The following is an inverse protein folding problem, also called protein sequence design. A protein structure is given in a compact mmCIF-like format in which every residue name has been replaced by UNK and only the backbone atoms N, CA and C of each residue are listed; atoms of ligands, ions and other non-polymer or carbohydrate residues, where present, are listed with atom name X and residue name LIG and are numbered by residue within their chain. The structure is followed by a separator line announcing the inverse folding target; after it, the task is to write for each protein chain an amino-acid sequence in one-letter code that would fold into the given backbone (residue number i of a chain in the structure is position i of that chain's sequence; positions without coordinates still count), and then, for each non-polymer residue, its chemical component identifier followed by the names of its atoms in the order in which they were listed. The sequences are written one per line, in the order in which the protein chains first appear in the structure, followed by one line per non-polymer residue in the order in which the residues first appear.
data_IF_551951235064
#
_entry.id   IF_551951235064
#
_cell.length_a   1.000
_cell.length_b   1.000
_cell.length_c   1.000
_cell.angle_alpha   90.00
_cell.angle_beta   90.00
_cell.angle_gamma   90.00
#
_symmetry.space_group_name_H-M   'P 1'
#
loop_
_entity.id
_entity.type
_entity.pdbx_description
1 polymer ?
#
# COMPACT_ATOMS: atom_id res chain seq x y z
N UNK A 1 18.90 32.92 80.97
CA UNK A 1 18.68 33.55 79.50
C UNK A 1 19.49 31.14 78.83
N UNK A 2 19.93 30.56 80.01
CA UNK A 2 20.33 29.67 79.91
C UNK A 2 19.25 27.97 79.55
N UNK A 3 18.11 28.31 80.18
CA UNK A 3 17.02 26.92 79.98
C UNK A 3 16.56 27.56 78.88
N UNK A 4 16.35 28.51 78.10
CA UNK A 4 15.65 28.28 76.65
C UNK A 4 16.33 27.49 75.92
N UNK A 5 17.62 27.81 75.08
CA UNK A 5 18.92 26.59 74.97
C UNK A 5 18.54 25.50 74.71
N UNK A 6 18.32 24.82 76.11
CA UNK A 6 17.93 23.27 75.79
C UNK A 6 16.77 22.78 75.44
N UNK A 7 15.41 23.33 75.30
CA UNK A 7 14.26 23.39 75.44
C UNK A 7 14.37 23.42 73.31
N UNK A 8 15.21 24.32 72.93
CA UNK A 8 15.26 24.71 71.65
C UNK A 8 15.91 23.14 70.78
N UNK A 9 16.59 22.82 71.51
CA UNK A 9 17.57 21.42 71.42
C UNK A 9 17.01 20.75 71.03
N UNK A 10 15.50 20.24 72.21
CA UNK A 10 15.08 18.86 71.98
C UNK A 10 13.92 19.36 70.99
N UNK A 11 13.84 20.10 70.97
CA UNK A 11 12.67 19.99 69.91
C UNK A 11 13.33 19.94 68.39
N UNK A 12 14.67 20.56 68.00
CA UNK A 12 15.29 19.71 66.61
C UNK A 12 15.13 18.47 66.97
N UNK A 13 15.60 17.93 68.28
CA UNK A 13 15.74 16.12 67.68
C UNK A 13 14.69 15.59 67.65
N UNK A 14 14.09 16.14 68.40
CA UNK A 14 12.24 15.44 67.99
C UNK A 14 11.51 15.41 66.31
N UNK A 15 11.97 17.01 65.89
CA UNK A 15 11.57 17.13 64.81
C UNK A 15 12.70 15.92 63.48
N UNK A 16 13.75 15.82 63.51
CA UNK A 16 14.59 15.29 63.24
C UNK A 16 14.29 13.11 63.29
N UNK A 17 13.83 12.79 64.45
CA UNK A 17 12.97 11.23 64.46
C UNK A 17 11.40 11.31 63.63
N UNK A 18 10.87 12.28 63.55
CA UNK A 18 9.97 12.20 62.51
C UNK A 18 10.10 12.02 61.11
N UNK A 19 11.11 12.32 60.59
CA UNK A 19 11.59 12.62 59.33
C UNK A 19 12.07 11.22 59.16
N UNK A 20 12.29 10.07 60.13
CA UNK A 20 13.25 8.95 59.68
C UNK A 20 12.33 7.53 59.80
N UNK A 21 10.89 8.45 60.03
CA UNK A 21 10.02 6.53 60.05
C UNK A 21 8.95 6.71 59.04
N UNK A 22 9.09 7.42 57.56
CA UNK A 22 8.96 7.73 56.42
C UNK A 22 9.74 7.32 55.11
N UNK A 23 10.26 5.76 55.34
CA UNK A 23 10.78 5.32 54.60
C UNK A 23 9.91 4.78 53.91
N UNK A 24 9.05 5.66 53.50
CA UNK A 24 7.84 4.53 52.41
C UNK A 24 8.45 4.38 50.99
N UNK A 25 8.28 3.05 50.85
CA UNK A 25 8.85 2.45 49.86
C UNK A 25 8.05 3.42 48.74
N UNK A 26 8.96 3.99 47.88
CA UNK A 26 8.55 4.89 46.21
C UNK A 26 9.01 3.50 45.39
N UNK A 27 7.68 2.52 45.38
CA UNK A 27 7.87 1.50 44.14
C UNK A 27 7.07 2.71 43.05
N UNK A 28 7.92 2.95 42.67
CA UNK A 28 7.79 3.29 41.26
C UNK A 28 7.62 2.19 40.33
N UNK A 29 6.24 1.75 39.84
CA UNK A 29 5.46 0.77 39.61
C UNK A 29 5.87 1.37 37.99
N UNK A 30 7.05 0.56 37.31
CA UNK A 30 7.92 1.12 35.92
C UNK A 30 6.30 0.11 35.12
N UNK A 31 5.73 0.98 34.32
CA UNK A 31 4.70 0.97 33.79
C UNK A 31 5.34 0.78 32.17
N UNK A 32 5.69 -0.67 32.25
CA UNK A 32 5.67 -1.14 31.10
C UNK A 32 4.56 -1.08 30.03
N UNK A 33 4.38 0.24 29.40
CA UNK A 33 3.70 -0.27 28.48
C UNK A 33 3.89 -1.00 27.17
N UNK A 34 3.59 -2.45 27.31
CA UNK A 34 3.55 -3.19 26.22
C UNK A 34 2.67 -2.77 25.32
N UNK A 35 3.41 -2.04 24.07
CA UNK A 35 2.48 -1.72 23.24
C UNK A 35 1.90 -3.58 22.75
N UNK A 36 0.26 -3.32 23.08
CA UNK A 36 -0.33 -4.59 22.77
C UNK A 36 0.45 -5.60 21.40
N UNK A 37 1.25 -6.79 22.08
CA UNK A 37 2.09 -7.39 21.01
C UNK A 37 1.61 -8.20 19.79
N UNK A 38 0.35 -8.08 20.30
CA UNK A 38 -1.13 -9.13 19.64
C UNK A 38 -1.28 -7.73 18.07
N UNK A 39 -1.18 -6.33 18.19
CA UNK A 39 -2.31 -5.65 17.05
C UNK A 39 -1.09 -5.30 16.24
N UNK A 40 -2.08 -5.81 14.98
CA UNK A 40 -1.56 -5.80 13.29
C UNK A 40 -1.79 -4.18 12.58
N UNK A 41 -0.57 -3.71 12.47
CA UNK A 41 -0.54 -2.24 11.77
C UNK A 41 -0.66 -2.49 10.42
N UNK A 42 -1.02 -1.27 9.74
CA UNK A 42 -0.41 -1.47 7.88
C UNK A 42 -0.57 0.16 7.82
N UNK A 43 0.55 0.05 7.17
CA UNK A 43 0.96 1.62 6.45
C UNK A 43 0.78 1.65 5.26
N UNK A 44 0.40 2.35 4.74
CA UNK A 44 0.39 2.96 3.19
C UNK A 44 1.21 3.83 2.51
N UNK A 45 2.36 4.07 2.01
CA UNK A 45 2.96 4.66 1.60
C UNK A 45 3.71 5.40 3.04
N UNK A 46 4.11 4.64 4.14
CA UNK A 46 4.41 5.12 5.07
C UNK A 46 3.37 5.99 6.08
N UNK A 47 2.37 6.12 6.31
CA UNK A 47 1.26 6.46 6.80
C UNK A 47 0.21 5.32 7.13
N UNK A 48 -0.08 5.30 8.84
CA UNK A 48 -0.55 4.19 8.94
C UNK A 48 -2.05 4.33 8.73
N UNK A 49 -2.94 3.10 8.49
CA UNK A 49 -4.45 2.90 8.02
C UNK A 49 -4.84 2.56 9.55
N UNK A 50 -6.07 3.67 9.17
CA UNK A 50 -6.60 2.96 10.53
C UNK A 50 -7.54 2.30 10.67
N UNK A 51 -8.27 1.57 11.41
CA UNK A 51 -9.75 0.64 11.32
C UNK A 51 -10.57 0.67 12.13
N UNK A 52 -11.86 0.95 12.03
CA UNK A 52 -12.36 0.77 13.40
C UNK A 52 -12.99 -0.61 13.40
N UNK A 53 -12.05 -2.00 13.51
CA UNK A 53 -12.01 -2.93 13.88
C UNK A 53 -11.02 -3.54 13.35
N UNK A 54 -9.87 -3.93 14.05
CA UNK A 54 -8.87 -4.39 14.54
C UNK A 54 -8.82 -5.73 13.23
N UNK A 55 -7.65 -5.44 12.62
CA UNK A 55 -7.08 -6.43 11.60
C UNK A 55 -6.50 -7.59 12.60
N UNK A 56 -6.58 -8.62 11.85
CA UNK A 56 -6.49 -10.04 12.15
C UNK A 56 -6.20 -11.01 10.83
N UNK A 57 -5.23 -12.11 11.71
CA UNK A 57 -4.99 -13.07 11.02
C UNK A 57 -6.11 -14.66 10.99
N UNK A 58 -6.32 -14.86 9.82
CA UNK A 58 -6.75 -16.25 9.40
C UNK A 58 -6.11 -17.02 8.26
N UNK A 59 -5.44 -18.20 8.26
CA UNK A 59 -5.02 -19.17 7.55
C UNK A 59 -3.76 -18.48 7.16
N UNK A 60 -2.63 -18.03 8.22
CA UNK A 60 -1.67 -16.96 7.27
C UNK A 60 -1.93 -15.55 6.71
N UNK A 61 -3.38 -15.12 6.59
CA UNK A 61 -3.18 -14.11 5.88
C UNK A 61 -4.10 -12.99 6.95
N UNK A 62 -3.59 -11.79 6.31
CA UNK A 62 -3.82 -10.57 7.17
C UNK A 62 -5.37 -10.00 6.59
N UNK A 63 -6.07 -10.44 7.08
CA UNK A 63 -7.77 -9.76 6.98
C UNK A 63 -7.93 -8.33 7.24
N UNK A 64 -8.10 -7.34 6.16
CA UNK A 64 -8.86 -5.89 7.30
C UNK A 64 -10.20 -5.87 6.44
N UNK A 65 -10.74 -4.87 7.62
CA UNK A 65 -12.37 -4.24 6.96
C UNK A 65 -12.28 -3.72 5.55
N UNK A 66 -12.81 -4.08 4.54
CA UNK A 66 -12.42 -3.67 3.16
C UNK A 66 -12.63 -2.33 2.76
N UNK A 67 -13.38 -1.71 3.09
CA UNK A 67 -13.87 -0.19 3.01
C UNK A 67 -12.38 0.53 3.09
N UNK A 68 -11.60 0.57 4.06
CA UNK A 68 -10.71 1.45 4.74
C UNK A 68 -9.20 1.36 3.80
N UNK A 69 -9.06 -0.29 3.52
CA UNK A 69 -7.94 -0.85 2.23
C UNK A 69 -8.25 -0.31 1.17
N UNK A 70 -9.58 -0.08 0.88
CA UNK A 70 -9.76 0.28 -0.97
C UNK A 70 -9.79 1.59 -0.94
N UNK A 71 -10.49 2.45 0.01
CA UNK A 71 -10.81 3.45 -0.09
C UNK A 71 -8.89 4.78 -0.06
N UNK A 72 -8.16 3.64 0.63
CA UNK A 72 -6.84 4.23 0.53
C UNK A 72 -6.04 3.91 -0.36
N UNK A 73 -7.03 3.05 -1.62
CA UNK A 73 -6.03 2.81 -2.61
C UNK A 73 -6.79 3.46 -3.60
N UNK A 74 -7.46 4.40 -2.75
CA UNK A 74 -8.24 5.40 -4.45
C UNK A 74 -8.86 4.60 -5.39
N UNK A 75 -9.78 3.72 -4.71
CA UNK A 75 -10.78 3.18 -5.70
C UNK A 75 -12.09 2.88 -5.11
N UNK A 76 -12.95 3.47 -6.00
CA UNK A 76 -14.24 3.93 -5.46
C UNK A 76 -14.99 2.49 -5.00
N UNK A 77 -15.75 2.18 -4.34
CA UNK A 77 -16.97 1.12 -3.55
C UNK A 77 -18.17 0.77 -3.50
N UNK A 78 -18.69 -0.21 -4.03
CA UNK A 78 -20.08 -0.68 -3.96
C UNK A 78 -19.85 -2.12 -3.36
N UNK A 79 -20.94 -1.87 -1.86
CA UNK A 79 -21.45 -3.07 -1.31
C UNK A 79 -22.87 -3.10 -1.51
N UNK A 80 -22.92 -4.38 -2.18
CA UNK A 80 -24.34 -4.83 -2.39
C UNK A 80 -24.76 -5.96 -0.96
N UNK A 81 -25.61 -5.45 0.17
CA UNK A 81 -25.83 -6.67 0.81
C UNK A 81 -26.41 -7.82 1.13
N UNK A 82 -27.42 -7.16 -0.12
CA UNK A 82 -28.49 -8.66 -0.87
C UNK A 82 -27.88 -9.82 -0.58
N UNK A 83 -26.90 -9.78 -2.10
CA UNK A 83 -26.26 -10.47 -2.85
C UNK A 83 -24.86 -10.84 -1.97
N UNK A 84 -24.37 -9.70 -0.99
CA UNK A 84 -23.03 -10.02 -0.23
C UNK A 84 -21.56 -10.12 -1.21
N UNK A 85 -21.95 -8.83 -1.80
CA UNK A 85 -20.70 -8.67 -2.99
C UNK A 85 -20.22 -6.97 -2.91
N UNK A 86 -18.99 -7.18 -2.89
CA UNK A 86 -18.24 -5.94 -3.29
C UNK A 86 -17.81 -5.74 -4.60
N UNK A 87 -17.88 -4.80 -4.88
CA UNK A 87 -17.73 -3.88 -6.64
C UNK A 87 -16.54 -3.06 -5.98
N UNK A 88 -15.63 -2.89 -6.32
CA UNK A 88 -14.35 -1.88 -6.35
C UNK A 88 -13.42 -1.75 -7.55
N UNK A 89 -13.76 -0.27 -7.93
CA UNK A 89 -13.59 0.00 -9.26
C UNK A 89 -12.91 1.37 -9.17
N UNK A 90 -11.76 1.20 -10.06
CA UNK A 90 -10.74 2.88 -10.96
C UNK A 90 -10.76 2.87 -12.47
N UNK A 91 -9.83 3.42 -12.93
CA UNK A 91 -9.29 3.58 -14.08
C UNK A 91 -8.97 2.07 -15.18
N UNK A 92 -7.93 1.36 -14.38
CA UNK A 92 -7.09 0.36 -14.40
C UNK A 92 -7.90 -0.96 -13.87
N UNK A 93 -8.87 -1.16 -13.14
CA UNK A 93 -8.74 -1.76 -11.77
C UNK A 93 -10.24 -2.01 -11.80
N UNK A 94 -11.13 -3.23 -11.57
CA UNK A 94 -11.96 -3.88 -11.64
C UNK A 94 -12.08 -5.51 -10.24
N UNK A 95 -12.68 -5.07 -9.43
CA UNK A 95 -12.36 -5.96 -8.16
C UNK A 95 -13.59 -6.27 -7.91
N UNK A 96 -14.69 -7.39 -8.27
CA UNK A 96 -15.63 -8.47 -7.73
C UNK A 96 -15.10 -9.32 -6.92
N UNK A 97 -15.98 -8.87 -5.76
CA UNK A 97 -15.86 -10.10 -4.58
C UNK A 97 -17.17 -10.73 -4.15
N UNK A 98 -17.86 -12.00 -4.18
CA UNK A 98 -18.32 -12.35 -3.56
C UNK A 98 -18.10 -13.15 -2.22
N UNK A 99 -18.79 -12.64 -1.24
CA UNK A 99 -18.44 -13.15 0.19
C UNK A 99 -18.46 -14.67 -0.06
N UNK A 100 -17.43 -15.46 0.88
CA UNK A 100 -17.73 -16.94 1.31
C UNK A 100 -17.36 -17.64 -0.08
N UNK A 101 -16.77 -17.31 -0.73
CA UNK A 101 -15.92 -17.76 -2.23
C UNK A 101 -14.60 -17.35 -2.02
N UNK A 102 -13.81 -18.54 -2.81
CA UNK A 102 -12.41 -19.02 -2.64
C UNK A 102 -12.01 -17.96 -3.81
N UNK A 103 -12.59 -17.21 -4.78
CA UNK A 103 -12.34 -16.59 -5.90
C UNK A 103 -12.90 -15.06 -5.83
N UNK A 104 -12.39 -14.50 -6.92
CA UNK A 104 -13.18 -12.98 -7.03
C UNK A 104 -12.59 -12.68 -8.58
N UNK A 105 -13.68 -12.04 -9.13
CA UNK A 105 -13.14 -11.76 -10.79
C UNK A 105 -12.27 -9.98 -10.34
N UNK A 106 -11.16 -10.25 -11.57
CA UNK A 106 -10.06 -9.17 -11.67
C UNK A 106 -9.96 -8.54 -12.84
N UNK A 107 -10.61 -7.37 -13.11
CA UNK A 107 -10.84 -6.77 -14.90
C UNK A 107 -11.63 -8.52 -15.69
N UNK A 108 -12.52 -8.89 -15.13
CA UNK A 108 -13.12 -9.97 -15.37
C UNK A 108 -12.80 -11.16 -15.73
N UNK A 109 -11.93 -11.26 -15.13
CA UNK A 109 -11.18 -12.40 -14.89
C UNK A 109 -11.07 -13.17 -13.41
N UNK A 110 -10.84 -14.86 -13.33
CA UNK A 110 -11.15 -15.29 -12.33
C UNK A 110 -9.93 -15.73 -11.45
N UNK A 111 -9.78 -15.19 -10.43
CA UNK A 111 -8.60 -15.14 -9.70
C UNK A 111 -8.71 -15.62 -8.06
N UNK A 112 -8.02 -16.72 -8.16
CA UNK A 112 -7.93 -17.27 -6.49
C UNK A 112 -7.67 -16.72 -5.59
N UNK A 113 -8.78 -16.42 -4.37
CA UNK A 113 -8.26 -16.07 -2.90
C UNK A 113 -7.45 -17.00 -1.74
N UNK A 114 -6.04 -16.50 -1.34
CA UNK A 114 -5.73 -16.96 -0.69
C UNK A 114 -6.18 -17.65 0.74
N UNK A 115 -7.20 -17.00 1.27
CA UNK A 115 -8.22 -16.47 2.07
C UNK A 115 -9.44 -16.02 1.67
N UNK A 116 -10.91 -16.69 2.17
CA UNK A 116 -12.08 -16.29 1.69
C UNK A 116 -12.06 -14.87 2.55
N UNK A 117 -13.57 -13.76 1.80
CA UNK A 117 -13.71 -12.92 1.90
C UNK A 117 -14.84 -12.81 2.96
N UNK A 118 -14.97 -12.86 4.37
CA UNK A 118 -16.14 -13.29 5.12
C UNK A 118 -16.85 -11.95 5.75
N UNK A 119 -17.82 -12.17 6.55
CA UNK A 119 -18.12 -10.93 7.47
C UNK A 119 -18.31 -11.60 8.72
N UNK A 120 -17.67 -10.72 9.90
CA UNK A 120 -17.63 -11.52 10.88
C UNK A 120 -17.55 -10.15 11.96
N UNK A 121 -18.70 -10.57 12.77
CA UNK A 121 -19.33 -9.30 13.70
C UNK A 121 -20.04 -8.47 13.24
N UNK A 122 -20.48 -8.28 11.95
CA UNK A 122 -21.41 -7.63 10.96
C UNK A 122 -20.08 -6.92 10.19
N UNK A 123 -19.30 -6.37 10.25
CA UNK A 123 -18.12 -6.30 9.58
C UNK A 123 -17.34 -7.35 8.71
N UNK A 124 -17.38 -6.64 7.32
CA UNK A 124 -16.95 -7.59 6.00
C UNK A 124 -15.69 -7.44 6.03
N UNK A 125 -14.62 -8.11 5.80
CA UNK A 125 -13.35 -8.72 5.92
C UNK A 125 -12.87 -9.21 4.31
N UNK A 126 -11.55 -8.70 3.81
CA UNK A 126 -10.40 -9.63 2.68
C UNK A 126 -9.77 -9.69 3.14
N UNK A 127 -8.64 -10.50 2.00
CA UNK A 127 -7.20 -11.09 2.05
C UNK A 127 -6.79 -9.35 1.98
N UNK A 128 -5.72 -8.61 2.85
CA UNK A 128 -5.14 -7.47 2.69
C UNK A 128 -4.33 -7.99 1.32
N UNK A 129 -3.67 -8.47 1.24
CA UNK A 129 -2.51 -8.65 0.33
C UNK A 129 -3.11 -9.11 -1.25
N UNK A 130 -4.32 -9.81 -1.48
CA UNK A 130 -4.97 -9.48 -2.64
C UNK A 130 -5.37 -8.70 -3.25
N UNK A 131 -5.99 -8.10 -2.22
CA UNK A 131 -7.16 -6.29 -2.73
C UNK A 131 -5.50 -5.55 -3.40
N UNK A 132 -4.73 -5.43 -2.12
CA UNK A 132 -3.54 -4.52 -2.44
C UNK A 132 -3.09 -4.62 -4.08
N UNK A 133 -2.12 -6.22 -4.05
CA UNK A 133 -1.84 -6.27 -5.58
C UNK A 133 -2.51 -6.37 -6.64
N UNK A 134 -3.85 -6.90 -6.15
CA UNK A 134 -4.71 -6.47 -7.74
C UNK A 134 -5.32 -4.88 -8.04
N UNK A 135 -4.77 -4.09 -6.89
CA UNK A 135 -4.78 -2.41 -7.47
C UNK A 135 -3.79 -2.14 -7.75
N UNK A 136 -2.13 -3.08 -8.05
CA UNK A 136 -0.99 -2.64 -8.92
C UNK A 136 0.03 -2.36 -7.17
N UNK A 137 -0.74 -1.98 -6.06
CA UNK A 137 0.22 -2.13 -4.72
C UNK A 137 1.19 -3.11 -4.49
N UNK A 138 2.80 -3.08 -4.17
CA UNK A 138 3.55 -3.26 -3.33
C UNK A 138 3.09 -3.71 -1.57
N UNK A 139 3.17 -5.25 -1.81
CA UNK A 139 3.06 -5.12 -0.06
C UNK A 139 4.11 -6.30 0.70
N UNK A 140 4.62 -5.84 1.54
CA UNK A 140 6.17 -6.73 2.57
C UNK A 140 4.93 -7.11 3.94
N UNK A 141 5.70 -7.96 4.47
CA UNK A 141 4.86 -8.01 5.82
C UNK A 141 6.45 -8.24 6.99
N UNK A 142 6.37 -7.60 7.79
CA UNK A 142 6.75 -7.44 9.14
C UNK A 142 6.82 -8.35 9.94
N UNK A 143 6.84 -9.68 10.36
CA UNK A 143 6.52 -10.87 11.37
C UNK A 143 7.63 -10.22 12.98
N UNK A 144 8.50 -9.50 13.34
CA UNK A 144 8.74 -9.25 14.40
C UNK A 144 8.05 -8.15 14.77
N UNK A 145 7.46 -7.09 13.79
CA UNK A 145 6.78 -6.38 14.17
C UNK A 145 5.35 -5.94 13.84
N UNK A 146 4.82 -7.32 13.48
CA UNK A 146 3.47 -7.94 12.74
C UNK A 146 2.66 -6.72 12.44
N UNK A 147 3.38 -5.66 11.17
CA UNK A 147 3.47 -4.65 10.61
C UNK A 147 3.21 -5.18 8.78
N UNK A 148 2.33 -4.77 7.96
CA UNK A 148 1.98 -4.81 6.37
C UNK A 148 2.51 -3.66 6.57
N UNK A 149 3.40 -3.21 4.77
CA UNK A 149 3.58 -2.45 4.66
C UNK A 149 3.04 -1.71 3.32
N UNK A 150 2.34 -1.29 2.89
CA UNK A 150 2.15 -1.33 1.09
C UNK A 150 2.79 -0.01 0.66
N UNK A 151 3.19 -0.22 -0.56
CA UNK A 151 3.64 0.71 -1.52
C UNK A 151 2.77 0.59 -2.72
N UNK A 152 2.68 2.11 -2.79
CA UNK A 152 1.33 2.46 -4.08
C UNK A 152 1.30 3.24 -4.44
N UNK A 153 1.45 3.41 -6.17
CA UNK A 153 1.34 5.05 -7.34
C UNK A 153 -0.59 5.06 -7.32
N UNK A 154 -0.63 6.41 -6.62
CA UNK A 154 -1.81 7.00 -6.94
C UNK A 154 -2.14 8.04 -7.59
N UNK A 155 -0.99 8.98 -7.64
CA UNK A 155 -0.85 9.96 -8.54
C UNK A 155 -0.50 10.05 -10.15
N UNK A 156 -1.50 10.47 -10.68
CA UNK A 156 -1.91 10.31 -12.17
C UNK A 156 -0.80 11.80 -12.61
N UNK A 157 0.00 10.92 -13.43
CA UNK A 157 1.21 12.22 -14.01
C UNK A 157 0.81 12.57 -15.89
N UNK A 158 1.41 13.40 -16.13
CA UNK A 158 1.33 14.44 -17.64
C UNK A 158 2.59 13.68 -18.08
N UNK A 159 2.15 13.61 -19.37
CA UNK A 159 3.08 12.99 -20.73
C UNK A 159 4.67 13.88 -20.24
N UNK A 160 5.60 13.56 -20.13
CA UNK A 160 7.22 13.77 -20.51
C UNK A 160 7.67 14.50 -18.65
N UNK A 161 6.47 14.00 -17.67
CA UNK A 161 6.91 14.45 -16.68
C UNK A 161 7.90 13.04 -15.84
N UNK A 162 8.91 13.57 -14.93
CA UNK A 162 9.92 12.71 -14.12
C UNK A 162 9.22 12.02 -13.14
N UNK A 163 9.51 10.35 -13.62
CA UNK A 163 8.86 9.45 -12.66
C UNK A 163 10.36 8.95 -11.65
N UNK A 164 9.85 8.46 -10.76
CA UNK A 164 11.05 7.62 -9.59
C UNK A 164 10.22 6.62 -9.07
N UNK A 165 11.33 5.45 -8.78
CA UNK A 165 10.85 4.48 -8.15
C UNK A 165 12.07 3.66 -8.15
N UNK A 166 12.62 3.64 -6.35
CA UNK A 166 13.94 3.76 -6.26
C UNK A 166 15.04 4.06 -6.90
N UNK A 167 15.86 2.86 -7.20
CA UNK A 167 17.28 3.32 -8.32
C UNK A 167 16.24 4.48 -9.78
N UNK A 168 15.20 3.74 -10.41
CA UNK A 168 14.68 3.89 -11.39
C UNK A 168 14.41 5.40 -11.66
N UNK A 169 14.99 6.37 -12.44
CA UNK A 169 14.66 7.44 -13.05
C UNK A 169 13.89 7.56 -14.44
N UNK A 170 12.49 7.73 -14.59
CA UNK A 170 12.28 7.64 -16.19
C UNK A 170 11.04 8.58 -16.56
N UNK A 171 10.65 8.94 -18.05
CA UNK A 171 9.82 9.62 -18.61
C UNK A 171 8.84 8.79 -19.45
N UNK A 172 7.69 8.88 -19.01
CA UNK A 172 7.00 8.77 -20.54
C UNK A 172 6.70 9.75 -21.26
N UNK A 173 7.59 9.72 -22.22
CA UNK A 173 7.33 10.94 -23.07
C UNK A 173 6.60 11.25 -24.17
N UNK A 174 5.37 10.48 -24.81
CA UNK A 174 4.50 10.37 -25.69
C UNK A 174 4.18 8.97 -26.01
N UNK A 175 3.10 8.71 -26.44
CA UNK A 175 2.61 7.74 -27.71
C UNK A 175 2.05 8.18 -29.19
N UNK A 176 2.30 6.91 -29.97
CA UNK A 176 2.11 7.44 -31.23
C UNK A 176 1.08 6.08 -31.87
N UNK A 177 0.53 6.22 -32.89
CA UNK A 177 -0.42 5.25 -33.62
C UNK A 177 0.24 4.93 -34.84
N UNK A 178 0.37 3.91 -34.92
CA UNK A 178 1.56 3.41 -36.43
C UNK A 178 0.75 2.15 -37.20
N UNK A 179 1.41 2.00 -38.71
CA UNK A 179 0.36 1.04 -39.39
C UNK A 179 -0.45 1.19 -39.29
N UNK A 180 -1.41 2.05 -39.19
CA UNK A 180 -3.22 2.16 -39.64
C UNK A 180 -3.78 1.88 -38.53
N UNK A 181 -2.78 2.01 -37.22
CA UNK A 181 -3.71 1.55 -36.00
C UNK A 181 -3.59 0.36 -35.62
N UNK A 182 -2.33 -0.30 -35.89
CA UNK A 182 -1.91 -2.02 -36.04
C UNK A 182 -0.69 -1.49 -34.90
N UNK A 183 0.37 -0.88 -34.83
CA UNK A 183 1.19 -0.96 -33.69
C UNK A 183 0.84 0.26 -32.88
N UNK A 184 0.65 0.21 -31.62
CA UNK A 184 0.86 1.27 -30.56
C UNK A 184 2.06 0.95 -30.19
N UNK A 185 3.15 2.81 -30.27
CA UNK A 185 4.13 2.70 -29.58
C UNK A 185 4.45 3.77 -28.53
N UNK A 186 4.70 3.37 -27.57
CA UNK A 186 4.98 4.65 -26.31
C UNK A 186 6.77 4.63 -26.22
N UNK A 187 6.85 5.66 -26.20
CA UNK A 187 8.67 5.99 -26.15
C UNK A 187 8.88 6.89 -24.85
N UNK A 188 10.09 7.02 -24.70
CA UNK A 188 10.55 8.13 -23.04
C UNK A 188 12.08 7.57 -22.86
N UNK A 189 12.52 8.01 -21.97
CA UNK A 189 13.97 8.01 -21.65
C UNK A 189 13.47 6.97 -19.88
N UNK A 190 15.03 6.50 -19.90
CA UNK A 190 15.33 5.57 -18.37
C UNK A 190 16.80 5.66 -18.27
N UNK A 191 16.74 6.08 -17.00
CA UNK A 191 18.35 5.52 -16.47
C UNK A 191 18.96 4.60 -16.23
N UNK A 192 18.40 3.60 -16.24
CA UNK A 192 18.74 1.75 -16.27
C UNK A 192 18.32 1.16 -17.44
N UNK A 193 19.21 0.52 -18.27
CA UNK A 193 19.25 -0.26 -19.00
C UNK A 193 18.80 -1.78 -19.07
N UNK A 194 19.04 -2.38 -17.92
CA UNK A 194 18.90 -3.82 -17.13
C UNK A 194 17.41 -4.24 -16.63
N UNK A 195 16.63 -3.06 -16.06
CA UNK A 195 15.11 -3.11 -15.66
C UNK A 195 14.04 -3.20 -16.46
N UNK A 196 13.46 -4.41 -16.05
CA UNK A 196 12.19 -4.76 -16.93
C UNK A 196 11.31 -3.61 -17.01
N UNK A 197 10.83 -2.95 -17.74
CA UNK A 197 9.66 -1.55 -17.54
C UNK A 197 8.43 -2.42 -18.64
N UNK A 198 7.71 -2.29 -18.08
CA UNK A 198 6.24 -2.87 -19.04
C UNK A 198 5.32 -2.20 -18.83
N UNK A 199 4.61 -1.84 -20.05
CA UNK A 199 3.81 -0.46 -20.49
C UNK A 199 2.18 -1.31 -20.54
N UNK A 200 1.56 -0.72 -19.76
CA UNK A 200 0.31 -1.45 -20.07
C UNK A 200 -0.46 -0.11 -20.94
N UNK A 201 -1.57 -0.17 -21.51
CA UNK A 201 -2.63 0.69 -22.38
C UNK A 201 -3.78 0.29 -22.10
N UNK A 202 -4.21 0.80 -21.15
CA UNK A 202 -6.06 0.76 -20.80
C UNK A 202 -6.76 1.60 -21.58
N UNK A 203 -8.15 1.21 -22.29
CA UNK A 203 -9.30 2.22 -22.94
C UNK A 203 -9.96 2.04 -21.63
N UNK A 204 -11.37 2.99 -22.51
CA UNK A 204 -12.95 3.39 -21.73
C UNK A 204 -12.74 2.41 -20.96
N UNK A 205 -12.81 0.98 -21.61
CA UNK A 205 -13.60 -0.09 -21.11
C UNK A 205 -12.85 -1.31 -19.92
N UNK A 206 -11.13 -0.48 -19.64
CA UNK A 206 -10.38 -1.26 -18.57
C UNK A 206 -9.99 -2.48 -19.48
N UNK A 207 -9.73 -2.75 -20.40
CA UNK A 207 -9.30 -3.96 -21.80
C UNK A 207 -8.20 -3.07 -21.57
N UNK A 208 -6.59 -3.69 -21.37
CA UNK A 208 -5.55 -3.61 -21.73
C UNK A 208 -4.42 -4.23 -22.64
N UNK A 209 -3.64 -3.59 -23.32
CA UNK A 209 -2.65 -4.30 -23.98
C UNK A 209 -1.45 -3.86 -23.24
N UNK A 210 -0.68 -4.22 -23.88
CA UNK A 210 0.55 -4.28 -22.85
C UNK A 210 2.08 -5.07 -23.60
N UNK A 211 3.30 -4.56 -23.47
CA UNK A 211 4.56 -4.46 -23.76
C UNK A 211 5.35 -4.21 -22.97
N UNK A 212 6.98 -4.76 -23.26
CA UNK A 212 8.23 -4.95 -22.63
C UNK A 212 8.72 -3.42 -23.12
N UNK A 213 9.31 -3.02 -22.74
CA UNK A 213 10.24 -1.83 -23.22
C UNK A 213 11.52 -2.16 -23.97
N UNK A 214 12.16 -1.80 -24.94
CA UNK A 214 13.08 -2.17 -25.54
C UNK A 214 14.60 -0.88 -25.22
N UNK A 215 15.39 -0.73 -25.13
CA UNK A 215 16.70 0.50 -25.34
C UNK A 215 17.12 0.29 -26.82
N UNK A 216 16.14 1.66 -27.23
CA UNK A 216 16.77 1.77 -28.45
C UNK A 216 17.99 2.92 -28.92
N UNK A 217 18.52 3.41 -27.54
CA UNK A 217 19.24 4.55 -27.77
C UNK A 217 19.78 5.34 -26.98
N UNK A 218 20.35 6.25 -26.42
CA UNK A 218 21.15 6.96 -25.58
C UNK A 218 20.76 8.79 -26.18
N UNK A 219 20.38 9.34 -25.25
CA UNK A 219 20.07 10.91 -25.34
C UNK A 219 20.62 11.67 -23.77
N UNK A 220 21.81 11.80 -23.94
CA UNK A 220 22.36 12.53 -22.57
C UNK A 220 23.11 11.33 -21.61
N UNK A 221 22.79 11.22 -20.57
CA UNK A 221 22.78 10.56 -19.47
C UNK A 221 21.72 9.32 -19.50
N UNK A 222 20.72 9.48 -20.01
CA UNK A 222 19.49 8.75 -20.08
C UNK A 222 19.94 7.74 -21.75
N UNK A 223 19.33 6.55 -21.11
CA UNK A 223 18.59 5.14 -22.05
C UNK A 223 17.15 5.96 -22.77
N UNK A 224 16.97 5.76 -23.95
CA UNK A 224 15.98 5.76 -24.87
C UNK A 224 14.93 4.73 -25.01
N UNK A 225 13.83 4.46 -24.40
CA UNK A 225 12.55 2.99 -24.83
C UNK A 225 12.18 3.77 -25.57
N UNK A 226 11.60 1.95 -26.24
CA UNK A 226 10.09 1.93 -26.79
C UNK A 226 9.63 0.89 -26.91
N UNK A 227 8.11 0.72 -26.60
CA UNK A 227 7.35 -0.32 -26.19
C UNK A 227 6.22 -0.43 -27.66
N UNK A 228 6.37 -1.40 -28.43
CA UNK A 228 5.92 -1.49 -29.44
C UNK A 228 4.93 -2.91 -29.72
N UNK A 229 3.37 -1.98 -29.11
CA UNK A 229 2.22 -3.20 -29.01
C UNK A 229 1.47 -3.36 -30.48
N UNK A 230 1.76 -4.64 -30.49
CA UNK A 230 1.13 -5.10 -32.20
C UNK A 230 -0.30 -5.38 -31.73
N UNK A 231 -1.48 -4.88 -32.70
CA UNK A 231 -2.46 -5.14 -32.20
C UNK A 231 -3.71 -5.92 -33.62
N UNK A 232 -4.40 -6.91 -33.13
CA UNK A 232 -5.11 -7.42 -33.91
C UNK A 232 -6.72 -6.74 -34.20
N UNK A 233 -6.80 -5.95 -33.11
CA UNK A 233 -8.09 -4.94 -33.77
C UNK A 233 -8.16 -3.38 -33.32
N UNK A 234 -8.68 -2.43 -33.44
CA UNK A 234 -8.93 -1.39 -33.35
C UNK A 234 -8.93 -0.76 -31.75
N UNK A 235 -7.99 0.09 -30.94
CA UNK A 235 -7.40 0.15 -29.64
C UNK A 235 -7.32 1.45 -29.41
N UNK A 236 -8.20 1.99 -28.19
CA UNK A 236 -8.19 3.35 -28.49
C UNK A 236 -7.29 3.50 -26.83
N UNK A 237 -6.04 3.93 -26.69
CA UNK A 237 -5.94 4.12 -25.14
C UNK A 237 -6.72 5.38 -24.52
N UNK A 238 -6.16 5.15 -23.14
CA UNK A 238 -7.10 6.49 -22.12
C UNK A 238 -6.39 6.61 -21.07
N UNK A 239 -5.38 5.42 -20.39
CA UNK A 239 -4.24 4.94 -19.41
C UNK A 239 -3.34 4.52 -20.14
N UNK A 240 -1.96 5.14 -19.77
CA UNK A 240 -0.51 4.70 -20.26
C UNK A 240 -0.57 4.32 -18.07
N UNK A 241 -0.04 2.96 -17.84
CA UNK A 241 0.29 2.50 -16.76
C UNK A 241 1.74 2.06 -17.04
N UNK A 242 2.51 1.95 -16.04
CA UNK A 242 4.02 1.45 -16.19
C UNK A 242 4.19 0.78 -14.79
N UNK A 243 5.02 -0.49 -15.18
CA UNK A 243 4.88 -1.35 -14.50
C UNK A 243 6.67 -1.67 -14.40
N UNK A 244 7.24 -2.31 -13.09
CA UNK A 244 7.94 -3.38 -12.78
C UNK A 244 8.09 -3.99 -11.77
N UNK A 245 9.60 -5.03 -11.88
CA UNK A 245 9.21 -6.07 -10.88
C UNK A 245 9.59 -5.24 -9.59
N UNK A 246 8.57 -5.66 -8.26
CA UNK A 246 8.47 -5.53 -6.95
C UNK A 246 9.68 -6.64 -6.31
N UNK A 247 9.66 -6.79 -5.12
CA UNK A 247 10.17 -7.53 -4.55
C UNK A 247 9.67 -8.84 -4.33
N UNK A 248 8.95 -9.27 -4.58
CA UNK A 248 7.97 -10.06 -4.65
C UNK A 248 7.98 -11.13 -6.35
N UNK A 249 8.89 -10.37 -7.17
CA UNK A 249 8.97 -10.99 -8.70
C UNK A 249 8.37 -10.81 -8.90
N UNK A 250 6.90 -9.79 -8.64
CA UNK A 250 5.49 -9.62 -9.45
C UNK A 250 5.67 -7.81 -10.12
N UNK A 251 5.20 -8.34 -11.29
CA UNK A 251 4.89 -6.71 -11.96
C UNK A 251 3.91 -6.06 -11.26
N UNK A 252 4.68 -4.57 -10.61
CA UNK A 252 3.66 -3.19 -9.45
C UNK A 252 3.02 -2.22 -10.22
N UNK A 253 2.24 -1.58 -9.94
CA UNK A 253 2.46 0.21 -10.91
C UNK A 253 3.35 0.93 -9.73
N UNK A 254 4.13 1.61 -10.96
CA UNK A 254 5.15 2.67 -10.87
C UNK A 254 4.73 3.61 -10.96
N UNK A 255 4.08 4.14 -12.34
CA UNK A 255 3.15 5.36 -12.79
C UNK A 255 2.30 5.30 -13.34
N UNK A 256 1.57 5.96 -13.62
CA UNK A 256 -0.11 6.16 -13.88
C UNK A 256 0.06 7.93 -15.12
N UNK A 257 -0.33 7.77 -15.71
CA UNK A 257 -0.99 9.00 -16.93
C UNK A 257 -2.03 9.02 -17.81
N UNK A 258 -2.86 9.69 -18.01
CA UNK A 258 -3.95 10.00 -18.52
C UNK A 258 -3.23 10.34 -19.82
N UNK A 259 -4.41 10.00 -21.08
CA UNK A 259 -4.71 10.32 -22.59
C UNK A 259 -5.98 11.05 -23.15
#
# INVERSE_FOLDING_TARGET
MKKIRVFFSYLVVFCILIIFSFTGSFSFAVQNSYASADEIKVFLNGVEIKFDVAPYIKNGRTMVPFRAIFEALGVDISWNGVNRTILATNDTTEIYIEIGKAFAYVNGYKVNLDAEAEIVGGRTFVPLRFVSENAGADVSWDGARRTVYISYVNQVRDLGEKSYFRDLEFTVDGWESEADGKILKVYGKVNLENKMLMIELYDSSRKYVSGIAEITGKDGGMNLFEVNIYLNASFNPKTILVKTLGDSNKPIKISQYNL
#
